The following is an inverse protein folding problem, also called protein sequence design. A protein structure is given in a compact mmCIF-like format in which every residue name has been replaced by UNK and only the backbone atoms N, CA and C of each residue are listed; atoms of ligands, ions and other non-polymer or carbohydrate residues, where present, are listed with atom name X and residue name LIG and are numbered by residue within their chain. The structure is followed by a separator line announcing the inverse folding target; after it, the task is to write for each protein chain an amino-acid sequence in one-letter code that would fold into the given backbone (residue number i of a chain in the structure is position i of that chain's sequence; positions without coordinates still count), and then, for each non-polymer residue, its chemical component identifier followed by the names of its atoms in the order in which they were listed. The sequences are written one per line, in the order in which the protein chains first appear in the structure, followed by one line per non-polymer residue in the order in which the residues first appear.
data_IF_712037864868
#
_entry.id   IF_712037864868
#
_cell.length_a   1.000
_cell.length_b   1.000
_cell.length_c   1.000
_cell.angle_alpha   90.00
_cell.angle_beta   90.00
_cell.angle_gamma   90.00
#
_symmetry.space_group_name_H-M   'P 1'
#
loop_
_entity.id
_entity.type
_entity.pdbx_description
1 polymer ?
#
# COMPACT_ATOMS: atom_id res chain seq x y z
N UNK A 1 -6.17 -7.72 -22.59
CA UNK A 1 -7.28 -7.44 -21.47
C UNK A 1 -6.76 -5.80 -21.33
N UNK A 2 -7.82 -4.83 -22.05
CA UNK A 2 -7.74 -3.26 -21.95
C UNK A 2 -8.38 -2.69 -20.65
N UNK A 3 -7.73 -1.52 -19.90
CA UNK A 3 -8.38 -0.59 -18.54
C UNK A 3 -9.34 -0.13 -19.83
N UNK A 4 -10.91 -0.49 -19.09
CA UNK A 4 -11.53 0.95 -19.70
C UNK A 4 -10.99 2.54 -19.26
N UNK A 5 -10.88 3.43 -20.40
CA UNK A 5 -10.77 4.87 -20.02
C UNK A 5 -11.33 5.23 -18.79
N UNK A 6 -12.43 5.43 -18.47
CA UNK A 6 -13.43 6.11 -17.35
C UNK A 6 -12.49 5.31 -16.43
N UNK A 7 -12.02 4.06 -15.90
CA UNK A 7 -10.84 3.81 -14.96
C UNK A 7 -9.92 4.28 -14.76
N UNK A 8 -9.18 5.08 -16.05
CA UNK A 8 -7.77 5.35 -15.87
C UNK A 8 -7.37 6.18 -15.15
N UNK A 9 -8.40 7.42 -15.37
CA UNK A 9 -8.45 8.32 -14.34
C UNK A 9 -8.95 8.15 -12.87
N UNK A 10 -9.73 7.69 -13.01
CA UNK A 10 -10.00 7.12 -11.19
C UNK A 10 -9.04 6.39 -10.38
N UNK A 11 -8.63 5.85 -11.15
CA UNK A 11 -7.66 4.71 -10.46
C UNK A 11 -5.92 5.47 -10.52
N UNK A 12 -5.48 6.68 -11.45
CA UNK A 12 -4.38 7.38 -11.07
C UNK A 12 -4.63 8.09 -9.56
N UNK A 13 -5.89 9.23 -10.13
CA UNK A 13 -6.32 9.79 -8.50
C UNK A 13 -6.06 8.76 -7.12
N UNK A 14 -6.48 7.63 -7.37
CA UNK A 14 -6.84 6.74 -6.16
C UNK A 14 -5.12 6.65 -5.65
N UNK A 15 -4.55 6.02 -6.75
CA UNK A 15 -2.65 6.03 -6.61
C UNK A 15 -2.18 7.29 -5.90
N UNK A 16 -2.51 8.74 -6.31
CA UNK A 16 -2.12 9.62 -5.70
C UNK A 16 -2.48 9.95 -4.36
N UNK A 17 -3.51 9.76 -4.17
CA UNK A 17 -4.07 9.83 -2.62
C UNK A 17 -3.28 9.20 -1.99
N UNK A 18 -2.87 7.90 -2.27
CA UNK A 18 -2.59 6.76 -1.60
C UNK A 18 -0.79 7.44 -0.66
N UNK A 19 -0.60 8.24 -1.07
CA UNK A 19 0.85 9.22 -0.63
C UNK A 19 -0.05 10.02 0.60
N UNK A 20 -1.13 10.84 0.36
CA UNK A 20 -1.24 11.40 1.83
C UNK A 20 -2.56 10.45 2.56
N UNK A 21 -2.89 9.52 2.48
CA UNK A 21 -3.50 8.34 3.58
C UNK A 21 -3.24 7.17 2.43
N UNK A 22 -1.91 6.42 2.88
CA UNK A 22 -1.88 5.11 3.08
C UNK A 22 -2.49 3.91 3.41
N UNK A 23 -4.05 4.44 4.01
CA UNK A 23 -4.85 3.18 4.80
C UNK A 23 -6.39 3.66 4.85
N UNK A 24 -6.82 4.60 3.03
CA UNK A 24 -8.24 4.66 2.62
C UNK A 24 -9.27 3.17 3.51
N UNK A 25 -10.69 3.71 3.71
CA UNK A 25 -10.90 2.61 3.82
C UNK A 25 -11.72 1.66 3.48
N UNK A 26 -11.30 2.48 1.43
CA UNK A 26 -11.44 0.84 0.30
C UNK A 26 -10.21 -0.02 0.88
N UNK A 27 -9.32 0.13 1.17
CA UNK A 27 -7.88 -0.78 1.62
C UNK A 27 -8.31 -1.62 2.66
N UNK A 28 -7.63 -2.97 1.69
CA UNK A 28 -7.68 -3.39 2.69
C UNK A 28 -6.45 -3.96 3.13
N UNK A 29 -5.47 -4.81 4.14
CA UNK A 29 -4.29 -5.43 4.04
C UNK A 29 -4.60 -7.26 3.54
N UNK A 30 -3.95 -7.19 2.89
CA UNK A 30 -3.76 -8.97 1.75
C UNK A 30 -2.90 -9.95 3.25
N UNK A 31 -3.74 -10.86 3.39
CA UNK A 31 -3.47 -12.17 4.38
C UNK A 31 -1.92 -12.66 3.63
N UNK A 32 -1.28 -13.11 4.79
CA UNK A 32 0.07 -13.84 4.59
C UNK A 32 1.14 -12.16 3.87
N UNK A 33 0.97 -10.92 3.97
CA UNK A 33 2.02 -10.06 3.79
C UNK A 33 2.13 -9.12 5.10
N UNK A 34 3.50 -8.76 4.90
CA UNK A 34 4.24 -8.17 6.19
C UNK A 34 3.40 -6.68 5.98
N UNK A 35 3.32 -5.93 4.72
CA UNK A 35 3.29 -4.51 3.81
C UNK A 35 2.40 -4.37 2.82
N UNK A 36 1.71 -5.64 2.46
CA UNK A 36 0.77 -5.37 0.92
C UNK A 36 -0.81 -5.29 1.20
N UNK A 37 -0.87 -4.11 0.65
CA UNK A 37 -2.61 -4.20 0.59
C UNK A 37 -3.06 -3.74 -1.01
N UNK A 38 -4.23 -3.86 -0.54
CA UNK A 38 -5.17 -4.48 -1.77
C UNK A 38 -6.39 -2.61 -1.76
N UNK A 39 -6.61 -1.43 -2.58
CA UNK A 39 -7.50 -0.58 -2.87
C UNK A 39 -8.52 -1.13 -3.62
N UNK A 40 -9.69 -0.86 -3.60
CA UNK A 40 -11.27 -1.14 -4.77
C UNK A 40 -11.02 0.07 -5.56
N UNK A 41 -11.20 -0.22 -6.92
CA UNK A 41 -11.48 1.72 -7.54
C UNK A 41 -12.43 0.73 -8.55
N UNK A 42 -13.51 0.28 -8.22
CA UNK A 42 -14.74 0.05 -9.07
C UNK A 42 -14.61 -1.35 -9.42
N UNK A 43 -14.28 -1.55 -10.70
CA UNK A 43 -14.18 -3.36 -10.59
C UNK A 43 -12.08 -3.73 -10.54
N UNK A 44 -11.50 -2.51 -11.00
CA UNK A 44 -10.12 -2.88 -10.51
C UNK A 44 -9.70 -3.12 -9.17
N UNK A 45 -8.35 -3.45 -8.61
CA UNK A 45 -7.99 -3.67 -7.61
C UNK A 45 -6.70 -3.07 -7.66
N UNK A 46 -5.79 -2.32 -6.78
CA UNK A 46 -4.37 -1.46 -6.81
C UNK A 46 -4.06 -2.20 -5.66
N UNK A 47 -3.02 -2.84 -6.20
CA UNK A 47 -2.72 -3.74 -4.63
C UNK A 47 -1.00 -2.63 -4.57
N UNK A 48 -0.67 -2.42 -3.04
CA UNK A 48 0.63 -1.42 -2.94
C UNK A 48 1.16 -1.78 -2.09
N UNK A 49 2.60 -1.41 -1.90
CA UNK A 49 3.15 -1.40 -0.41
C UNK A 49 3.42 -0.37 0.14
N UNK A 50 3.43 -0.57 1.98
CA UNK A 50 3.38 0.59 2.67
C UNK A 50 5.17 0.27 3.87
N UNK A 51 6.10 0.69 2.81
CA UNK A 51 7.29 0.77 3.61
C UNK A 51 7.58 1.42 5.01
N UNK A 52 7.43 0.77 6.16
CA UNK A 52 8.08 1.49 7.50
C UNK A 52 9.34 1.30 7.42
N UNK A 53 9.98 2.28 7.61
CA UNK A 53 11.02 2.87 7.18
C UNK A 53 11.73 2.31 9.18
N UNK A 54 12.43 1.31 9.12
CA UNK A 54 13.03 0.76 10.64
C UNK A 54 13.93 1.32 10.62
N UNK A 55 13.49 1.88 11.74
CA UNK A 55 14.35 2.76 13.20
C UNK A 55 15.80 1.42 13.40
N UNK A 56 17.24 2.03 13.29
CA UNK A 56 17.70 0.27 14.19
C UNK A 56 17.86 0.99 15.57
N UNK A 57 17.66 -0.31 16.35
CA UNK A 57 17.82 -0.40 17.87
C UNK A 57 19.23 -0.95 17.76
N UNK A 58 20.63 -0.19 18.27
CA UNK A 58 21.80 -0.90 18.02
C UNK A 58 21.77 -1.28 19.48
N UNK A 59 21.73 -2.42 19.83
CA UNK A 59 21.91 -3.64 21.31
C UNK A 59 23.44 -3.59 20.96
N UNK A 60 24.03 -3.28 22.32
CA UNK A 60 25.21 -3.67 22.33
C UNK A 60 24.90 -4.72 23.48
N UNK A 61 25.46 -6.34 22.92
CA UNK A 61 25.75 -6.97 23.82
C UNK A 61 26.98 -7.02 24.49
N UNK A 62 27.23 -6.25 25.81
CA UNK A 62 29.05 -6.89 26.33
C UNK A 62 28.74 -7.94 26.53
N UNK A 63 30.10 -8.58 25.78
CA UNK A 63 30.78 -10.32 26.39
C UNK A 63 31.40 -9.92 27.50
N UNK A 64 31.21 -11.21 28.53
CA UNK A 64 31.27 -11.14 29.83
C UNK A 64 33.15 -10.71 30.22
#
# INVERSE_FOLDING_TARGET
MKIDKQYIQKIVEAIESLAENPFPPQSKKLKHSESSYRLRVGDYRVIYQVDHVRTWTISKHGLP
#
